data_IF_931416683588
#
_entry.id   IF_931416683588
#
_cell.length_a   1.000
_cell.length_b   1.000
_cell.length_c   1.000
_cell.angle_alpha   90.00
_cell.angle_beta   90.00
_cell.angle_gamma   90.00
#
_symmetry.space_group_name_H-M   'P 1'
#
loop_
_entity.id
_entity.type
_entity.pdbx_description
1 polymer ?
#
# COMPACT_ATOMS: atom_id res chain seq x y z
N UNK A 1 42.90 43.31 -26.23
CA UNK A 1 42.41 45.42 -25.15
C UNK A 1 41.16 44.22 -24.91
N UNK A 2 41.50 43.46 -23.89
CA UNK A 2 41.59 43.48 -22.58
C UNK A 2 40.32 44.00 -21.97
N UNK A 3 39.95 42.93 -21.53
CA UNK A 3 38.72 42.91 -20.11
C UNK A 3 37.82 43.77 -19.70
N UNK A 4 36.18 43.11 -18.83
CA UNK A 4 35.81 43.91 -17.52
C UNK A 4 35.03 43.10 -17.34
N UNK A 5 35.43 41.48 -16.81
CA UNK A 5 34.04 41.33 -16.31
C UNK A 5 34.14 41.42 -14.67
N UNK A 6 31.98 42.37 -13.92
CA UNK A 6 32.24 42.28 -13.04
C UNK A 6 32.03 41.11 -12.04
N UNK A 7 32.68 41.18 -11.34
CA UNK A 7 32.30 40.04 -9.85
C UNK A 7 31.58 40.93 -8.79
N UNK A 8 30.21 40.35 -8.48
CA UNK A 8 29.44 40.69 -7.23
C UNK A 8 29.55 39.90 -6.50
N UNK A 9 30.47 39.81 -4.98
CA UNK A 9 30.38 38.65 -4.34
C UNK A 9 29.09 39.39 -2.76
N UNK A 10 28.64 38.15 -2.12
CA UNK A 10 27.79 38.58 -1.59
C UNK A 10 28.07 38.91 0.01
N UNK A 11 27.85 39.34 0.73
CA UNK A 11 28.22 40.12 1.79
C UNK A 11 27.95 38.87 3.43
N UNK A 12 28.69 39.32 4.53
CA UNK A 12 28.88 37.95 5.29
C UNK A 12 27.83 38.41 6.29
N UNK A 13 27.98 36.41 7.13
CA UNK A 13 26.75 36.52 8.51
C UNK A 13 27.20 37.20 9.29
N UNK A 14 26.15 38.09 10.48
CA UNK A 14 26.27 38.23 11.59
C UNK A 14 26.28 37.31 12.64
N UNK A 15 26.94 36.42 13.29
CA UNK A 15 26.75 35.55 14.13
C UNK A 15 27.09 36.66 15.76
N UNK A 16 25.74 36.82 16.69
CA UNK A 16 26.23 37.67 17.66
C UNK A 16 25.09 36.26 18.56
N UNK A 17 25.87 35.25 19.37
CA UNK A 17 25.60 34.96 20.54
C UNK A 17 25.33 36.05 21.46
N UNK A 18 23.73 35.53 22.21
CA UNK A 18 23.70 36.44 23.74
C UNK A 18 23.03 35.33 24.56
N UNK A 19 24.14 34.82 25.32
CA UNK A 19 23.71 33.89 26.80
C UNK A 19 23.33 34.59 27.31
N UNK A 20 21.86 34.55 28.29
CA UNK A 20 21.55 34.70 29.09
C UNK A 20 21.33 33.76 30.69
N UNK A 21 21.55 33.20 31.31
CA UNK A 21 21.64 32.24 32.47
C UNK A 21 20.72 33.03 33.22
N UNK A 22 19.67 32.17 33.34
CA UNK A 22 18.48 32.00 34.49
C UNK A 22 18.10 30.97 35.43
N UNK A 23 18.87 30.93 36.46
CA UNK A 23 18.73 30.45 37.52
C UNK A 23 17.46 30.31 38.08
N UNK A 24 16.35 29.44 37.98
CA UNK A 24 15.28 29.60 39.03
C UNK A 24 14.98 28.27 39.20
N UNK A 25 15.14 27.58 40.45
CA UNK A 25 14.95 26.17 41.64
C UNK A 25 13.67 26.40 41.83
N UNK A 26 13.04 25.12 41.59
CA UNK A 26 11.57 24.81 42.26
C UNK A 26 11.85 24.07 43.72
N UNK A 27 11.86 24.69 44.90
CA UNK A 27 11.34 23.75 46.21
C UNK A 27 10.24 22.22 45.94
N UNK A 28 11.25 21.15 46.63
CA UNK A 28 10.65 20.08 47.14
C UNK A 28 9.24 20.45 48.38
N UNK A 29 8.34 19.66 47.68
CA UNK A 29 7.10 19.16 48.37
C UNK A 29 7.14 17.98 48.62
N UNK A 30 7.59 16.96 49.25
CA UNK A 30 6.56 15.50 49.75
C UNK A 30 5.34 15.42 50.01
N UNK A 31 4.35 14.44 49.27
CA UNK A 31 3.03 14.24 49.69
C UNK A 31 2.89 12.83 48.80
N UNK A 32 2.93 12.11 50.01
CA UNK A 32 1.81 10.84 50.18
C UNK A 32 2.15 9.76 49.13
N UNK A 33 2.86 8.33 49.60
CA UNK A 33 2.61 7.30 48.80
C UNK A 33 1.79 6.24 49.38
N UNK A 34 0.68 6.30 48.70
CA UNK A 34 -0.64 5.26 49.13
C UNK A 34 -0.44 4.42 47.39
N UNK A 35 0.17 3.04 48.24
CA UNK A 35 0.40 1.82 47.00
C UNK A 35 -1.25 1.59 47.21
N UNK A 36 -1.49 1.36 45.59
CA UNK A 36 -2.56 0.55 45.58
C UNK A 36 -1.87 -0.79 44.22
N UNK A 37 -2.22 -1.90 44.59
CA UNK A 37 -1.80 -2.92 43.84
C UNK A 37 -2.36 -3.26 42.34
N UNK A 38 -2.00 -3.07 41.31
CA UNK A 38 -2.74 -3.21 40.58
C UNK A 38 -3.04 -5.15 39.94
N UNK A 39 -4.15 -5.01 40.44
CA UNK A 39 -5.22 -6.15 39.83
C UNK A 39 -4.74 -6.80 38.04
N UNK A 40 -4.31 -7.55 38.39
CA UNK A 40 -3.79 -8.44 36.37
C UNK A 40 -5.28 -8.71 36.09
N UNK A 41 -5.42 -7.91 34.84
CA UNK A 41 -6.23 -8.68 33.67
C UNK A 41 -5.45 -9.74 32.55
N UNK A 42 -6.10 -10.37 32.21
CA UNK A 42 -5.37 -11.48 31.74
C UNK A 42 -5.37 -10.34 30.20
N UNK A 43 -4.03 -10.89 29.76
CA UNK A 43 -3.27 -10.70 28.28
C UNK A 43 -4.34 -11.80 27.11
N UNK A 44 -4.72 -10.29 26.34
CA UNK A 44 -5.44 -10.88 25.32
C UNK A 44 -4.42 -11.76 24.64
N UNK A 45 -4.77 -13.12 23.96
CA UNK A 45 -4.51 -14.35 23.27
C UNK A 45 -4.38 -13.72 21.86
N UNK A 46 -3.03 -13.82 20.95
CA UNK A 46 -3.47 -13.63 19.50
C UNK A 46 -4.11 -14.22 19.04
N UNK A 47 -5.16 -14.12 18.17
CA UNK A 47 -6.49 -14.87 17.53
C UNK A 47 -5.78 -15.40 16.45
N UNK A 48 -4.72 -16.43 15.89
CA UNK A 48 -4.47 -17.41 14.81
C UNK A 48 -5.44 -17.45 14.17
N UNK A 49 -5.84 -17.21 13.37
CA UNK A 49 -6.54 -17.65 11.58
C UNK A 49 -5.66 -18.46 11.44
N UNK A 50 -5.37 -19.55 11.35
CA UNK A 50 -5.36 -20.66 10.50
C UNK A 50 -6.36 -21.15 9.40
N UNK A 51 -6.02 -20.71 8.35
CA UNK A 51 -7.00 -21.21 7.06
C UNK A 51 -6.38 -22.34 6.41
N UNK A 52 -7.12 -23.50 6.22
CA UNK A 52 -6.47 -25.13 5.57
C UNK A 52 -6.49 -24.62 4.16
N UNK A 53 -5.33 -24.94 3.64
CA UNK A 53 -5.07 -24.87 2.64
C UNK A 53 -5.67 -25.44 1.87
N UNK A 54 -6.72 -25.73 0.91
CA UNK A 54 -7.08 -26.31 -0.64
C UNK A 54 -5.96 -27.30 -1.06
N UNK A 55 -6.20 -28.65 -0.67
CA UNK A 55 -5.88 -29.77 -1.32
C UNK A 55 -6.26 -29.94 -2.93
N UNK A 56 -5.14 -29.31 -3.76
CA UNK A 56 -5.58 -29.74 -4.87
C UNK A 56 -5.09 -31.42 -5.58
N UNK A 57 -6.51 -32.26 -6.66
CA UNK A 57 -6.01 -33.35 -6.88
C UNK A 57 -5.04 -33.08 -8.01
N UNK A 58 -4.25 -34.35 -7.90
CA UNK A 58 -3.23 -34.66 -8.57
C UNK A 58 -3.89 -35.45 -10.39
N UNK A 59 -3.33 -34.35 -10.89
CA UNK A 59 -4.88 -34.23 -12.65
C UNK A 59 -3.22 -34.76 -13.45
N UNK A 60 -3.23 -36.08 -13.48
CA UNK A 60 -1.79 -37.00 -14.09
C UNK A 60 -2.34 -36.91 -15.89
N UNK A 61 -1.08 -35.88 -16.33
CA UNK A 61 -1.39 -35.49 -17.65
C UNK A 61 -0.63 -36.65 -18.16
N UNK A 62 -1.50 -37.78 -18.93
CA UNK A 62 -0.66 -38.43 -20.16
C UNK A 62 -0.76 -37.62 -21.61
N UNK A 63 0.59 -37.51 -21.95
CA UNK A 63 0.93 -36.96 -23.20
C UNK A 63 0.40 -37.80 -24.16
N UNK A 64 -0.66 -37.55 -25.24
CA UNK A 64 -0.62 -38.02 -26.74
C UNK A 64 0.06 -37.73 -27.79
N UNK A 65 0.84 -38.93 -28.22
CA UNK A 65 1.49 -38.74 -29.46
C UNK A 65 0.91 -38.14 -30.54
N UNK A 66 1.44 -37.02 -31.82
CA UNK A 66 0.70 -36.50 -32.66
C UNK A 66 0.48 -37.04 -33.88
N UNK A 67 1.64 -38.62 -34.33
CA UNK A 67 1.82 -39.14 -35.35
C UNK A 67 1.52 -40.68 -35.85
N UNK A 68 -0.04 -40.10 -35.85
CA UNK A 68 -0.72 -41.57 -36.46
C UNK A 68 -1.68 -41.72 -37.94
N UNK A 69 -1.37 -42.28 -38.78
CA UNK A 69 -2.21 -42.03 -40.18
C UNK A 69 -3.65 -42.37 -40.13
N UNK A 70 -4.50 -41.97 -40.47
CA UNK A 70 -5.87 -42.06 -41.06
C UNK A 70 -5.79 -43.25 -41.64
N UNK A 71 -6.93 -44.45 -41.95
CA UNK A 71 -7.27 -45.19 -42.60
C UNK A 71 -9.06 -44.88 -42.91
N UNK A 72 -9.51 -44.10 -43.41
CA UNK A 72 -10.85 -43.95 -44.17
C UNK A 72 -11.60 -45.28 -44.40
N UNK A 73 -12.79 -46.25 -43.77
CA UNK A 73 -13.44 -47.27 -44.12
C UNK A 73 -14.43 -47.17 -43.62
N UNK A 74 -15.64 -46.54 -44.67
CA UNK A 74 -17.03 -46.52 -44.62
C UNK A 74 -17.95 -48.16 -44.45
N UNK A 75 -18.44 -48.07 -42.91
CA UNK A 75 -19.45 -49.38 -42.87
C UNK A 75 -20.38 -48.46 -42.05
N UNK A 76 -21.72 -48.80 -42.76
CA UNK A 76 -22.93 -48.58 -42.13
C UNK A 76 -23.42 -49.68 -41.06
N UNK A 77 -23.90 -49.30 -40.36
CA UNK A 77 -24.72 -50.21 -39.32
C UNK A 77 -25.83 -49.36 -38.31
N UNK A 78 -26.61 -49.91 -38.44
CA UNK A 78 -28.00 -48.78 -37.36
C UNK A 78 -27.98 -49.81 -36.30
N UNK A 79 -27.69 -49.11 -35.21
CA UNK A 79 -27.67 -49.48 -33.71
C UNK A 79 -28.24 -48.56 -32.83
N UNK A 80 -29.63 -48.50 -32.45
CA UNK A 80 -30.34 -48.31 -31.50
C UNK A 80 -29.61 -47.99 -30.23
N UNK A 81 -29.35 -46.28 -29.83
CA UNK A 81 -29.16 -45.87 -28.71
C UNK A 81 -30.27 -45.73 -27.79
N UNK A 82 -29.86 -46.52 -26.75
CA UNK A 82 -30.63 -46.54 -25.66
C UNK A 82 -29.92 -45.53 -24.80
N UNK A 83 -30.76 -44.21 -24.58
CA UNK A 83 -30.62 -42.73 -23.80
C UNK A 83 -29.80 -43.71 -22.43
N UNK A 84 -28.43 -43.12 -22.16
CA UNK A 84 -27.99 -43.23 -20.35
C UNK A 84 -29.09 -42.22 -19.90
N UNK A 85 -29.77 -42.68 -18.85
CA UNK A 85 -30.72 -42.42 -17.74
C UNK A 85 -29.96 -41.27 -16.90
N UNK A 86 -29.58 -40.30 -16.85
CA UNK A 86 -29.11 -38.93 -16.41
C UNK A 86 -29.03 -39.66 -14.73
N UNK A 87 -28.21 -39.90 -14.02
CA UNK A 87 -28.52 -39.68 -12.65
C UNK A 87 -27.99 -38.42 -12.39
N UNK A 88 -28.86 -37.89 -11.23
CA UNK A 88 -28.88 -36.45 -10.85
C UNK A 88 -27.76 -36.43 -10.01
N UNK A 89 -26.76 -35.33 -10.23
CA UNK A 89 -25.68 -35.44 -9.69
C UNK A 89 -25.71 -35.22 -8.57
N UNK A 90 -24.78 -35.83 -7.30
CA UNK A 90 -25.10 -35.48 -5.93
C UNK A 90 -24.50 -34.22 -5.73
N UNK A 91 -23.65 -33.37 -6.29
CA UNK A 91 -23.39 -31.95 -6.09
C UNK A 91 -24.31 -31.17 -5.94
N UNK A 92 -24.71 -30.58 -5.05
CA UNK A 92 -25.52 -30.06 -4.51
C UNK A 92 -25.17 -28.49 -4.99
N UNK A 93 -26.28 -27.50 -5.02
CA UNK A 93 -25.54 -26.20 -6.08
C UNK A 93 -24.54 -25.71 -5.79
N UNK A 94 -23.47 -25.49 -6.11
CA UNK A 94 -22.23 -24.87 -6.04
C UNK A 94 -22.55 -23.31 -5.30
N UNK A 95 -21.84 -22.93 -4.17
CA UNK A 95 -21.83 -21.88 -3.30
C UNK A 95 -22.70 -20.85 -4.01
N UNK A 96 -23.57 -19.99 -3.90
CA UNK A 96 -24.16 -18.96 -4.65
C UNK A 96 -23.20 -17.76 -4.77
N UNK A 97 -21.82 -17.46 -5.65
CA UNK A 97 -21.16 -16.63 -5.58
C UNK A 97 -21.98 -15.56 -5.68
N UNK A 98 -21.86 -14.91 -4.50
CA UNK A 98 -22.51 -13.10 -4.36
C UNK A 98 -21.27 -12.39 -5.05
N UNK A 99 -21.78 -11.61 -6.52
CA UNK A 99 -21.18 -11.11 -7.26
C UNK A 99 -21.16 -9.82 -6.34
N UNK A 100 -19.29 -9.50 -5.85
CA UNK A 100 -19.20 -8.71 -4.97
C UNK A 100 -19.33 -7.65 -5.68
N UNK A 101 -20.73 -6.70 -4.93
CA UNK A 101 -21.37 -5.14 -5.58
C UNK A 101 -19.87 -4.78 -5.46
N UNK A 102 -20.12 -3.41 -6.27
CA UNK A 102 -19.45 -2.29 -5.62
C UNK A 102 -19.64 -1.43 -4.75
N UNK A 103 -18.92 -1.28 -3.46
CA UNK A 103 -19.52 -0.64 -2.36
C UNK A 103 -20.57 0.76 -2.59
N UNK A 104 -21.81 0.57 -2.06
CA UNK A 104 -22.31 1.73 -2.05
C UNK A 104 -22.00 3.28 -0.88
N UNK A 105 -21.24 2.69 -0.28
CA UNK A 105 -20.83 3.41 0.80
C UNK A 105 -19.30 3.87 1.33
N UNK A 106 -18.69 4.19 1.55
CA UNK A 106 -16.94 4.49 1.52
C UNK A 106 -16.54 3.63 2.61
N UNK A 107 -15.77 3.17 2.26
CA UNK A 107 -15.08 1.91 2.97
C UNK A 107 -13.74 2.59 3.49
N UNK A 108 -13.80 2.58 5.25
CA UNK A 108 -11.70 2.30 5.88
C UNK A 108 -11.33 1.69 5.90
N UNK A 109 -10.18 1.33 5.20
CA UNK A 109 -8.97 0.44 5.50
C UNK A 109 -7.86 0.90 6.45
N UNK A 110 -7.64 0.06 7.14
CA UNK A 110 -6.70 0.40 8.22
C UNK A 110 -5.15 -0.75 7.26
N UNK A 111 -4.14 0.17 7.24
CA UNK A 111 -2.66 -0.47 6.90
C UNK A 111 -1.95 -1.03 8.74
N UNK A 112 -2.78 -2.42 8.98
CA UNK A 112 -1.90 -3.48 9.65
C UNK A 112 -0.70 -4.10 9.55
N UNK A 113 0.38 -3.82 10.46
CA UNK A 113 1.31 -4.92 10.54
C UNK A 113 1.00 -6.26 10.72
N UNK A 114 1.93 -7.00 9.86
CA UNK A 114 1.98 -8.65 10.11
C UNK A 114 3.04 -9.46 10.05
N UNK A 115 3.88 -8.48 10.10
CA UNK A 115 5.55 -9.36 10.08
C UNK A 115 6.37 -8.30 9.68
N UNK A 116 7.75 -8.86 9.64
CA UNK A 116 9.08 -8.16 8.91
C UNK A 116 9.00 -7.34 8.37
N UNK A 117 8.73 -6.09 7.67
CA UNK A 117 8.85 -5.45 6.33
C UNK A 117 7.12 -6.02 5.90
N UNK A 118 5.81 -6.03 6.62
CA UNK A 118 5.03 -6.32 5.46
C UNK A 118 3.59 -5.91 6.64
N UNK A 119 3.04 -5.64 5.73
CA UNK A 119 1.40 -4.82 6.21
C UNK A 119 -0.05 -5.70 4.98
N UNK A 120 -0.67 -5.79 5.85
CA UNK A 120 -1.70 -6.07 5.23
C UNK A 120 -3.05 -4.18 5.01
N UNK A 121 -3.56 -4.40 4.31
CA UNK A 121 -4.93 -3.35 4.33
C UNK A 121 -6.23 -4.02 3.95
N UNK A 122 -6.57 -3.91 5.70
CA UNK A 122 -7.73 -4.59 6.09
C UNK A 122 -9.07 -3.47 6.01
N UNK A 123 -10.28 -3.74 5.36
CA UNK A 123 -10.94 -2.84 5.33
C UNK A 123 -11.67 -2.42 7.32
N UNK A 124 -12.88 -1.88 7.64
CA UNK A 124 -13.23 -1.33 8.76
C UNK A 124 -14.01 -2.68 9.10
N UNK A 125 -14.37 -3.52 10.46
CA UNK A 125 -15.11 -4.41 10.70
C UNK A 125 -16.83 -3.96 10.17
N UNK A 126 -17.51 -2.70 10.39
CA UNK A 126 -18.71 -2.58 9.23
C UNK A 126 -18.58 -2.57 7.96
N UNK A 127 -17.18 -2.66 7.08
CA UNK A 127 -17.54 -3.05 5.70
C UNK A 127 -18.49 -4.28 5.42
N UNK A 128 -19.02 -4.15 3.79
CA UNK A 128 -19.65 -5.83 3.92
C UNK A 128 -18.97 -6.82 3.45
N UNK A 129 -17.46 -6.75 3.03
CA UNK A 129 -16.55 -7.54 2.64
C UNK A 129 -15.59 -7.22 4.08
N UNK A 130 -14.89 -8.42 4.84
CA UNK A 130 -14.01 -7.93 5.44
C UNK A 130 -12.50 -8.33 5.47
N UNK A 131 -12.40 -9.45 4.52
CA UNK A 131 -11.02 -9.74 3.94
C UNK A 131 -9.97 -8.70 3.74
N UNK A 132 -8.71 -8.97 3.95
CA UNK A 132 -7.63 -7.98 3.32
C UNK A 132 -7.76 -7.93 2.01
N UNK A 133 -7.48 -6.86 1.49
CA UNK A 133 -7.63 -6.39 -0.01
C UNK A 133 -6.33 -6.24 -0.57
N UNK A 134 -5.55 -6.06 0.64
CA UNK A 134 -4.01 -6.40 -0.36
C UNK A 134 -3.06 -6.39 1.02
N UNK A 135 -1.95 -7.21 0.24
CA UNK A 135 -0.78 -7.28 0.80
C UNK A 135 0.61 -6.50 0.18
N UNK A 136 1.06 -5.79 1.61
CA UNK A 136 2.16 -4.86 1.20
C UNK A 136 3.53 -5.15 1.84
N UNK A 137 4.49 -5.69 0.90
CA UNK A 137 6.03 -6.05 1.42
C UNK A 137 6.87 -5.17 1.56
N UNK A 138 7.74 -4.88 2.16
CA UNK A 138 9.00 -3.91 1.62
C UNK A 138 10.27 -4.72 1.92
N UNK A 139 11.43 -4.59 0.94
CA UNK A 139 12.47 -5.42 1.05
C UNK A 139 13.51 -4.36 0.54
N UNK A 140 14.75 -4.96 1.21
CA UNK A 140 15.78 -3.38 0.64
C UNK A 140 16.95 -4.11 -0.30
N UNK A 141 16.93 -3.27 -1.61
CA UNK A 141 17.95 -3.68 -2.46
C UNK A 141 19.36 -3.99 -2.05
N UNK A 142 19.86 -5.01 -2.06
CA UNK A 142 20.94 -5.58 -1.61
C UNK A 142 22.21 -5.77 -2.15
N UNK A 143 22.02 -4.93 -3.68
CA UNK A 143 23.35 -3.78 -4.33
C UNK A 143 23.21 -2.52 -4.02
N UNK A 144 21.59 -1.98 -3.19
CA UNK A 144 21.75 -0.61 -3.21
C UNK A 144 21.29 -0.40 -1.72
N UNK A 145 21.82 -0.37 -0.55
CA UNK A 145 20.68 -0.23 0.72
C UNK A 145 20.44 0.56 1.13
N UNK A 146 20.40 1.43 0.39
CA UNK A 146 19.89 3.20 0.85
C UNK A 146 18.41 2.88 -0.08
N UNK A 147 18.17 2.12 -1.27
CA UNK A 147 16.71 1.58 -1.73
C UNK A 147 16.35 0.84 -1.47
N UNK A 148 14.83 0.74 -1.41
CA UNK A 148 13.62 -0.52 -0.96
C UNK A 148 12.59 -0.71 -1.98
N UNK A 149 12.56 -1.49 -2.44
CA UNK A 149 11.13 -2.37 -3.10
C UNK A 149 10.21 -2.33 -2.64
N UNK A 150 8.97 -1.87 -2.46
CA UNK A 150 7.78 -1.83 -2.16
C UNK A 150 6.92 -2.78 -3.18
N UNK A 151 6.30 -3.99 -2.65
CA UNK A 151 5.58 -4.77 -3.56
C UNK A 151 4.50 -4.93 -2.99
N UNK A 152 3.28 -4.34 -4.04
CA UNK A 152 2.10 -4.76 -3.44
C UNK A 152 1.39 -6.22 -4.41
N UNK A 153 0.51 -6.65 -3.06
CA UNK A 153 -0.21 -8.20 -3.90
C UNK A 153 -1.79 -7.93 -3.16
N UNK A 154 -2.67 -8.64 -3.96
CA UNK A 154 -4.09 -8.99 -3.72
C UNK A 154 -4.29 -9.61 -2.54
N UNK A 155 -5.25 -9.38 -1.98
CA UNK A 155 -5.57 -10.40 -0.52
C UNK A 155 -4.53 -10.45 0.76
N UNK A 156 -4.44 -11.70 1.38
CA UNK A 156 -4.17 -11.20 2.65
C UNK A 156 -2.39 -11.79 2.85
N UNK A 157 -1.61 -12.68 1.70
CA UNK A 157 -0.19 -13.00 1.53
C UNK A 157 0.15 -12.48 0.47
N UNK A 158 1.59 -12.99 0.54
CA UNK A 158 2.48 -13.25 -0.54
C UNK A 158 2.50 -13.86 -1.72
N UNK A 159 1.60 -14.66 -2.02
CA UNK A 159 1.25 -15.43 -2.91
C UNK A 159 0.18 -14.98 -3.77
N UNK A 160 -0.29 -13.98 -3.48
CA UNK A 160 -1.63 -13.12 -4.32
C UNK A 160 -1.19 -12.34 -5.58
N UNK A 161 -1.64 -12.41 -6.87
CA UNK A 161 -1.79 -11.08 -7.87
C UNK A 161 -1.29 -10.37 -7.81
N UNK A 162 0.50 -9.90 -8.38
CA UNK A 162 0.65 -8.36 -8.20
C UNK A 162 0.06 -7.77 -8.79
N UNK A 163 -0.34 -6.17 -7.81
CA UNK A 163 -0.65 -5.36 -8.67
C UNK A 163 0.46 -4.49 -9.10
N UNK A 164 1.78 -4.24 -8.43
CA UNK A 164 2.66 -3.85 -9.20
C UNK A 164 3.85 -3.76 -7.65
N UNK A 165 4.83 -2.92 -8.02
CA UNK A 165 6.11 -2.45 -7.35
C UNK A 165 6.60 -1.24 -7.71
N UNK A 166 7.52 -0.68 -6.77
CA UNK A 166 7.71 0.89 -6.75
C UNK A 166 9.52 0.33 -6.09
N UNK A 167 10.59 1.40 -6.70
CA UNK A 167 11.69 1.01 -6.28
C UNK A 167 12.18 2.90 -5.87
N UNK A 168 11.84 3.00 -4.59
CA UNK A 168 12.95 4.60 -4.23
C UNK A 168 13.79 4.30 -3.20
N UNK A 169 14.80 5.15 -3.34
CA UNK A 169 15.94 5.04 -2.26
C UNK A 169 16.37 6.70 -2.12
N UNK A 170 17.05 6.89 -1.01
CA UNK A 170 17.65 8.19 -0.64
C UNK A 170 18.41 9.15 -2.07
N UNK A 171 19.36 7.77 -2.31
CA UNK A 171 20.66 8.01 -3.29
C UNK A 171 19.74 9.06 -5.12
N UNK A 172 20.28 9.84 -5.44
CA UNK A 172 20.19 9.74 -7.23
C UNK A 172 19.08 9.67 -7.87
N UNK A 173 19.70 8.03 -7.75
CA UNK A 173 18.81 6.73 -8.31
C UNK A 173 17.61 7.47 -8.55
N UNK A 174 16.79 7.61 -10.19
CA UNK A 174 15.59 7.58 -10.80
C UNK A 174 14.59 6.60 -9.90
N UNK A 175 13.49 7.29 -8.99
CA UNK A 175 12.80 5.78 -8.40
C UNK A 175 11.65 5.43 -9.53
N UNK A 176 11.47 3.65 -9.65
CA UNK A 176 11.23 3.26 -10.72
C UNK A 176 9.30 3.00 -10.25
N UNK A 177 8.60 2.78 -10.87
CA UNK A 177 7.41 1.99 -10.33
C UNK A 177 6.78 1.10 -11.84
N UNK A 178 6.75 -0.30 -11.51
CA UNK A 178 6.09 -1.32 -12.11
C UNK A 178 4.75 -1.55 -12.00
N UNK A 179 3.54 -1.48 -13.01
CA UNK A 179 2.02 -1.58 -12.58
C UNK A 179 1.65 -2.24 -14.35
N UNK A 180 0.62 -2.81 -14.19
CA UNK A 180 0.41 -3.89 -15.80
C UNK A 180 1.40 -3.81 -16.02
N UNK A 181 2.27 -4.86 -16.16
CA UNK A 181 3.24 -5.19 -16.70
C UNK A 181 3.79 -4.25 -17.39
N UNK A 182 4.10 -2.70 -16.97
CA UNK A 182 5.07 -2.00 -17.75
C UNK A 182 5.76 -1.31 -16.14
N UNK A 183 6.90 -1.14 -16.98
CA UNK A 183 8.30 0.07 -15.72
C UNK A 183 7.98 1.61 -16.44
N UNK A 184 8.20 2.42 -15.17
CA UNK A 184 8.18 3.41 -15.87
C UNK A 184 9.57 4.18 -14.49
N UNK A 185 9.63 5.13 -14.72
CA UNK A 185 10.28 6.38 -14.02
C UNK A 185 9.25 7.03 -13.17
N UNK A 186 9.50 7.68 -11.65
CA UNK A 186 8.53 7.88 -11.19
C UNK A 186 7.83 9.32 -11.47
N UNK A 187 8.79 10.18 -11.75
CA UNK A 187 8.74 11.34 -12.03
C UNK A 187 8.38 11.89 -13.40
N UNK A 188 7.67 10.23 -14.26
CA UNK A 188 6.87 10.92 -15.36
C UNK A 188 5.51 10.71 -15.03
N UNK A 189 5.23 9.54 -14.09
CA UNK A 189 3.93 9.18 -13.62
C UNK A 189 3.09 10.24 -13.05
N UNK A 190 4.20 10.83 -11.88
CA UNK A 190 3.63 11.49 -11.08
C UNK A 190 4.14 13.18 -11.04
N UNK A 191 3.88 13.79 -11.30
CA UNK A 191 4.01 14.67 -11.33
C UNK A 191 3.41 15.65 -9.81
N UNK A 192 4.67 16.72 -9.40
CA UNK A 192 4.75 17.06 -7.89
C UNK A 192 4.42 19.22 -8.35
N UNK A 193 3.73 19.63 -7.60
CA UNK A 193 4.06 21.04 -7.57
C UNK A 193 3.86 21.69 -6.07
N UNK A 194 4.40 22.00 -5.77
CA UNK A 194 4.54 23.05 -4.47
C UNK A 194 5.48 22.05 -3.44
N UNK A 195 5.50 22.06 -1.71
CA UNK A 195 6.87 21.92 -0.88
C UNK A 195 6.51 20.40 -0.95
N UNK A 196 7.31 19.46 -0.34
CA UNK A 196 7.56 17.76 -0.20
C UNK A 196 7.05 17.95 0.86
N UNK A 197 6.52 18.64 2.14
CA UNK A 197 5.71 17.97 3.41
C UNK A 197 4.13 18.50 3.20
N UNK A 198 3.61 18.96 2.19
CA UNK A 198 2.47 19.64 1.91
C UNK A 198 2.52 20.23 0.29
N UNK A 199 2.20 19.82 -0.58
CA UNK A 199 2.36 19.68 -2.18
C UNK A 199 0.75 19.07 -2.49
N UNK A 200 0.99 19.61 -3.74
CA UNK A 200 -0.15 18.74 -5.05
C UNK A 200 0.56 17.90 -6.12
N UNK A 201 0.10 16.48 -6.66
CA UNK A 201 0.20 15.92 -7.10
C UNK A 201 -0.63 15.46 -8.05
N UNK A 202 -0.12 15.02 -8.94
CA UNK A 202 -0.89 14.71 -10.20
C UNK A 202 -0.10 12.93 -10.92
N UNK A 203 -1.33 12.36 -10.30
CA UNK A 203 -0.66 11.05 -11.21
C UNK A 203 -1.70 10.83 -12.31
N UNK A 204 -0.28 10.36 -13.83
CA UNK A 204 -0.87 10.49 -14.86
C UNK A 204 -0.72 9.57 -15.87
N UNK A 205 -1.28 8.36 -14.96
CA UNK A 205 -0.73 7.10 -15.12
C UNK A 205 -2.42 5.83 -15.99
N UNK A 206 -3.29 6.67 -15.69
CA UNK A 206 -4.77 6.62 -15.76
C UNK A 206 -5.41 7.82 -16.45
N UNK A 207 -6.11 7.40 -17.92
CA UNK A 207 -6.54 8.47 -18.99
C UNK A 207 -8.07 8.97 -17.51
N UNK A 208 -7.69 8.85 -16.41
CA UNK A 208 -8.90 9.52 -15.89
C UNK A 208 -7.77 10.52 -14.97
N UNK A 209 -6.39 10.01 -14.58
CA UNK A 209 -5.77 11.04 -13.81
C UNK A 209 -6.03 10.38 -12.14
N UNK A 210 -5.15 10.75 -11.03
CA UNK A 210 -6.36 11.01 -9.72
C UNK A 210 -4.92 12.55 -9.52
N UNK A 211 -5.83 13.50 -8.54
CA UNK A 211 -4.96 14.19 -7.85
C UNK A 211 -5.08 14.43 -6.19
N UNK A 212 -3.94 14.80 -5.99
CA UNK A 212 -3.81 14.35 -4.41
C UNK A 212 -3.75 16.07 -4.12
N UNK A 213 -4.25 16.65 -3.40
CA UNK A 213 -3.98 17.37 -2.16
C UNK A 213 -3.44 16.80 -0.90
N UNK A 214 -2.66 17.15 -0.77
CA UNK A 214 -1.75 17.01 0.52
C UNK A 214 -0.94 18.61 1.29
N UNK A 215 -1.71 19.45 1.12
CA UNK A 215 -1.57 20.76 1.77
C UNK A 215 -2.55 20.79 3.18
N UNK A 216 -3.18 19.92 3.80
CA UNK A 216 -3.83 20.00 4.63
C UNK A 216 -3.61 17.93 5.43
N UNK A 217 -4.02 17.84 6.15
CA UNK A 217 -3.99 16.73 6.83
C UNK A 217 -6.01 16.28 7.62
N UNK A 218 -6.55 15.39 6.81
CA UNK A 218 -6.03 13.89 5.90
C UNK A 218 -5.61 14.74 4.83
N UNK A 219 -5.45 13.65 3.63
CA UNK A 219 -5.06 13.87 2.37
C UNK A 219 -5.88 13.56 1.23
N UNK A 220 -6.52 14.06 0.47
CA UNK A 220 -7.13 13.89 -0.28
C UNK A 220 -7.59 13.48 -1.74
N UNK A 221 -8.09 12.71 -2.13
CA UNK A 221 -7.66 12.24 -3.35
C UNK A 221 -9.04 12.56 -4.67
N UNK A 222 -8.89 12.89 -5.72
CA UNK A 222 -9.64 13.40 -6.20
C UNK A 222 -9.38 13.17 -7.90
N UNK A 223 -10.76 13.47 -8.97
CA UNK A 223 -10.31 12.59 -10.46
C UNK A 223 -9.48 14.17 -10.91
N UNK A 224 -8.44 14.01 -11.50
CA UNK A 224 -8.10 15.75 -12.41
C UNK A 224 -8.96 16.80 -12.43
N UNK A 225 -10.01 16.61 -12.41
CA UNK A 225 -10.87 18.02 -12.62
C UNK A 225 -11.42 18.63 -11.33
N UNK A 226 -10.77 17.81 -10.10
CA UNK A 226 -11.12 17.71 -8.77
C UNK A 226 -12.72 18.20 -8.13
N UNK A 227 -13.23 17.29 -9.07
CA UNK A 227 -14.79 17.80 -8.94
C UNK A 227 -15.43 16.70 -7.74
N UNK A 228 -14.72 15.02 -7.76
CA UNK A 228 -14.95 14.14 -7.64
C UNK A 228 -13.95 13.47 -6.39
N UNK A 229 -14.48 13.17 -5.08
CA UNK A 229 -13.42 12.99 -4.34
C UNK A 229 -13.41 11.08 -4.35
N UNK A 230 -12.39 10.19 -4.60
CA UNK A 230 -11.71 9.16 -4.77
C UNK A 230 -11.77 8.42 -3.26
N UNK A 231 -10.91 8.78 -2.61
CA UNK A 231 -10.53 8.92 -1.43
C UNK A 231 -9.89 9.73 -0.39
N UNK A 232 -9.48 9.59 0.58
CA UNK A 232 -8.93 10.34 1.79
C UNK A 232 -7.76 9.41 2.93
N UNK A 233 -6.53 10.27 2.38
CA UNK A 233 -5.55 9.46 3.38
C UNK A 233 -5.31 10.07 4.72
N UNK A 234 -5.08 8.89 6.02
CA UNK A 234 -5.29 10.13 6.49
C UNK A 234 -3.63 9.00 7.84
N UNK A 235 -3.00 9.87 7.25
CA UNK A 235 -1.23 9.16 8.26
C UNK A 235 -1.18 9.21 9.61
N UNK A 236 -0.11 8.79 10.18
CA UNK A 236 -0.08 8.85 11.36
C UNK A 236 0.69 9.91 11.74
N UNK A 237 0.77 11.26 12.00
CA UNK A 237 1.76 12.10 11.98
C UNK A 237 1.76 12.83 13.62
N UNK A 238 0.97 12.33 15.00
CA UNK A 238 1.70 12.24 16.18
C UNK A 238 2.64 10.88 16.75
N UNK A 239 3.32 11.54 17.49
CA UNK A 239 3.97 10.55 18.35
C UNK A 239 3.19 9.77 18.88
N UNK A 240 3.19 8.46 19.55
CA UNK A 240 2.37 7.27 20.18
C UNK A 240 2.05 7.65 21.73
N UNK A 241 0.90 8.11 22.26
CA UNK A 241 1.05 8.42 23.55
C UNK A 241 1.48 7.01 24.24
N UNK A 242 2.09 7.21 25.78
CA UNK A 242 2.31 5.81 26.41
C UNK A 242 1.55 5.40 26.97
N UNK A 243 1.21 3.74 26.81
CA UNK A 243 0.33 3.07 27.33
C UNK A 243 -0.93 2.72 26.70
N UNK A 244 -0.44 3.22 25.04
CA UNK A 244 -1.82 3.26 24.27
C UNK A 244 -1.31 2.63 22.94
N UNK A 245 -1.72 1.36 22.20
CA UNK A 245 -1.34 0.85 20.83
C UNK A 245 -1.17 2.03 20.23
N UNK A 246 -0.29 1.33 19.22
CA UNK A 246 0.29 2.43 18.08
C UNK A 246 -1.10 2.55 16.89
N UNK A 247 -1.70 3.83 16.90
CA UNK A 247 -2.70 4.43 15.80
C UNK A 247 -1.56 3.88 14.36
N UNK A 248 -3.17 3.31 13.55
CA UNK A 248 -2.93 2.92 12.23
C UNK A 248 -2.93 3.73 11.24
N UNK A 249 -2.22 3.98 10.20
CA UNK A 249 -2.45 4.64 9.31
C UNK A 249 -3.78 4.18 8.57
N UNK A 250 -5.04 5.15 7.62
CA UNK A 250 -6.06 4.74 7.66
C UNK A 250 -6.42 5.29 5.78
N UNK A 251 -6.64 4.57 4.76
CA UNK A 251 -6.92 5.10 3.76
C UNK A 251 -8.83 4.98 3.73
N UNK A 252 -9.67 5.82 3.05
CA UNK A 252 -10.83 5.73 2.97
C UNK A 252 -11.30 6.15 1.54
N UNK A 253 -12.14 5.02 1.02
CA UNK A 253 -11.97 5.52 -0.24
C UNK A 253 -13.62 4.98 -0.96
N UNK A 254 -13.77 5.75 -1.46
CA UNK A 254 -15.52 6.44 -1.99
C UNK A 254 -15.72 5.21 -2.96
N UNK A 255 -17.29 5.03 -3.04
CA UNK A 255 -17.85 4.42 -4.18
C UNK A 255 -17.18 4.41 -5.33
N UNK A 256 -16.97 5.95 -5.62
CA UNK A 256 -16.61 5.97 -7.17
C UNK A 256 -14.82 6.06 -7.18
N UNK A 257 -14.48 5.73 -6.09
CA UNK A 257 -13.11 5.73 -6.34
C UNK A 257 -12.46 3.96 -5.96
N UNK A 258 -13.35 3.22 -5.91
CA UNK A 258 -13.48 1.70 -5.89
C UNK A 258 -12.52 1.29 -7.30
N UNK A 259 -12.96 1.62 -8.13
CA UNK A 259 -12.56 1.40 -9.79
C UNK A 259 -11.14 1.59 -9.78
N UNK A 260 -11.02 2.09 -9.29
CA UNK A 260 -9.57 3.28 -9.03
C UNK A 260 -8.17 2.99 -7.91
N UNK A 261 -8.66 1.89 -7.00
CA UNK A 261 -8.32 1.28 -5.90
C UNK A 261 -6.81 1.55 -6.04
N UNK A 262 -6.18 0.45 -6.90
CA UNK A 262 -4.45 0.03 -7.39
C UNK A 262 -4.00 1.43 -7.43
N UNK A 263 -4.18 2.40 -8.15
CA UNK A 263 -3.85 3.78 -8.75
C UNK A 263 -3.66 4.58 -7.70
N UNK A 264 -4.49 4.92 -6.41
CA UNK A 264 -4.71 4.85 -5.09
C UNK A 264 -4.19 4.79 -4.25
N UNK A 265 -3.71 3.75 -3.77
CA UNK A 265 -2.90 2.84 -3.11
C UNK A 265 -1.69 2.68 -3.72
N UNK A 266 -1.35 2.99 -4.58
CA UNK A 266 0.22 3.05 -5.10
C UNK A 266 0.08 4.61 -4.94
N UNK A 267 -0.48 5.35 -5.60
CA UNK A 267 0.48 6.70 -5.82
C UNK A 267 0.18 7.28 -3.99
N UNK A 268 -0.87 7.06 -3.14
CA UNK A 268 -0.90 7.11 -1.80
C UNK A 268 0.40 6.94 -1.06
N UNK A 269 0.72 5.75 -1.28
CA UNK A 269 2.65 4.69 -0.90
C UNK A 269 3.47 5.48 -1.04
N UNK A 270 3.53 5.97 -2.70
CA UNK A 270 4.39 6.72 -3.19
C UNK A 270 4.73 8.08 -2.70
N UNK A 271 3.56 8.72 -2.50
CA UNK A 271 3.49 9.99 -1.88
C UNK A 271 3.82 10.10 -0.39
N UNK A 272 3.99 9.13 0.25
CA UNK A 272 4.12 9.11 1.54
C UNK A 272 5.34 8.75 1.86
N UNK A 273 6.32 7.66 1.31
CA UNK A 273 7.63 7.67 1.09
C UNK A 273 8.30 8.55 0.54
N UNK A 274 7.89 9.37 -0.43
CA UNK A 274 8.38 10.42 -0.93
C UNK A 274 8.50 11.68 0.58
N UNK A 275 7.18 11.71 1.14
CA UNK A 275 7.30 12.80 2.37
C UNK A 275 8.33 12.46 3.15
N UNK A 276 8.63 11.07 4.07
CA UNK A 276 9.15 10.66 4.93
C UNK A 276 10.88 10.31 4.14
N UNK A 277 11.18 10.52 3.07
CA UNK A 277 12.81 10.69 2.43
C UNK A 277 12.79 11.94 2.80
N UNK A 278 14.83 11.94 3.34
CA UNK A 278 15.18 13.02 3.71
C UNK A 278 15.11 13.81 2.48
N UNK A 279 15.68 14.77 1.95
CA UNK A 279 16.14 15.84 1.39
C UNK A 279 17.34 15.79 1.08
N UNK A 280 18.42 16.21 0.16
CA UNK A 280 19.44 16.06 -0.07
C UNK A 280 19.66 17.74 -0.15
N UNK A 281 20.36 17.99 1.62
CA UNK A 281 20.79 19.12 1.73
C UNK A 281 20.34 19.15 3.55
N UNK A 282 19.47 18.35 4.01
CA UNK A 282 18.63 17.63 5.31
C UNK A 282 20.07 17.28 6.08
N UNK A 283 21.07 16.37 5.71
CA UNK A 283 22.01 15.61 6.37
C UNK A 283 22.72 16.28 7.56
N UNK A 284 21.85 17.49 8.09
CA UNK A 284 22.92 17.64 9.14
C UNK A 284 22.75 16.58 10.22
N UNK A 285 24.07 15.84 10.27
CA UNK A 285 24.47 14.71 11.29
C UNK A 285 23.45 14.03 11.60
N UNK A 286 23.05 12.40 10.47
CA UNK A 286 22.29 11.56 11.26
C UNK A 286 23.66 10.50 11.33
N UNK A 287 24.86 11.00 11.74
CA UNK A 287 25.83 10.33 12.42
C UNK A 287 26.63 10.70 13.79
#
# INVERSE_FOLDING_TARGET
MTESIISSSPPPYDTSEDISVGRSAPSTSNLGSVSSSPHLLPNPTPVVLSWPSPTLPEAGVQLHDPYAPRNVTASSSSSQHSQPSYSPEPFGRPPGYAIAGTPTTNIVYSFSDIGDNAMILIPSPNAPDTRPKYHISVRMNCFIPSSYITTIRRGATQEGAMVGDFEMGIADKTATLFIRGKEFPIGDVLGKSGSRRGGLWDWKFIKYGLFWDCKTNPRKCFSIDRKTLFATFMPVTHLRKPDTPAELPQLEVTPQGQPFFDDILMSAMIIERWRLTPASGDHKQLF
#
